data_IF_828876521121
#
_entry.id   IF_828876521121
#
_cell.length_a   1.000
_cell.length_b   1.000
_cell.length_c   1.000
_cell.angle_alpha   90.00
_cell.angle_beta   90.00
_cell.angle_gamma   90.00
#
_symmetry.space_group_name_H-M   'P 1'
#
loop_
_entity.id
_entity.type
_entity.pdbx_description
1 polymer ?
#
# COMPACT_ATOMS: atom_id res chain seq x y z
N UNK A 1 -29.76 -46.06 58.39
CA UNK A 1 -29.01 -46.34 58.46
C UNK A 1 -28.45 -46.24 56.55
N UNK A 2 -27.59 -45.35 55.85
CA UNK A 2 -28.24 -45.14 55.16
C UNK A 2 -26.82 -45.78 54.31
N UNK A 3 -27.15 -46.21 53.32
CA UNK A 3 -25.93 -47.55 52.58
C UNK A 3 -24.35 -46.35 51.58
N UNK A 4 -23.69 -46.39 51.72
CA UNK A 4 -21.95 -46.18 51.32
C UNK A 4 -21.98 -46.27 49.96
N UNK A 5 -22.26 -46.63 48.90
CA UNK A 5 -21.84 -47.46 48.06
C UNK A 5 -22.37 -46.79 46.35
N UNK A 6 -23.07 -45.31 46.74
CA UNK A 6 -23.15 -44.10 45.53
C UNK A 6 -22.73 -42.66 45.12
N UNK A 7 -21.22 -43.37 45.36
CA UNK A 7 -20.40 -41.93 45.30
C UNK A 7 -19.18 -41.93 44.13
N UNK A 8 -19.18 -42.98 43.94
CA UNK A 8 -18.12 -42.40 42.57
C UNK A 8 -18.75 -42.22 41.11
N UNK A 9 -20.17 -43.02 40.90
CA UNK A 9 -20.61 -42.71 39.70
C UNK A 9 -20.58 -40.92 39.27
N UNK A 10 -21.03 -40.48 40.62
CA UNK A 10 -21.27 -38.72 40.12
C UNK A 10 -20.04 -38.08 40.33
N UNK A 11 -19.18 -38.98 40.66
CA UNK A 11 -17.78 -37.87 40.66
C UNK A 11 -17.11 -38.05 38.90
N UNK A 12 -17.17 -39.61 38.03
CA UNK A 12 -17.05 -39.59 36.98
C UNK A 12 -17.64 -38.76 35.84
N UNK A 13 -19.26 -38.54 36.04
CA UNK A 13 -19.66 -37.64 35.32
C UNK A 13 -19.74 -36.59 35.39
N UNK A 14 -19.24 -35.72 36.63
CA UNK A 14 -18.48 -34.58 36.66
C UNK A 14 -17.19 -34.24 35.99
N UNK A 15 -16.27 -35.07 36.21
CA UNK A 15 -14.96 -35.09 35.31
C UNK A 15 -15.22 -35.44 33.87
N UNK A 16 -16.18 -36.10 33.17
CA UNK A 16 -16.76 -36.16 31.97
C UNK A 16 -17.21 -34.97 31.30
N UNK A 17 -17.76 -34.36 31.96
CA UNK A 17 -18.74 -33.37 31.98
C UNK A 17 -17.92 -31.93 31.44
N UNK A 18 -16.84 -31.76 32.48
CA UNK A 18 -15.49 -30.45 32.88
C UNK A 18 -14.54 -31.05 31.67
N UNK A 19 -14.25 -32.20 31.32
CA UNK A 19 -13.25 -32.20 30.30
C UNK A 19 -13.84 -32.13 28.85
N UNK A 20 -15.49 -32.64 28.49
CA UNK A 20 -16.07 -32.48 27.34
C UNK A 20 -16.17 -30.91 27.14
N UNK A 21 -16.21 -29.80 27.74
CA UNK A 21 -16.80 -28.45 27.96
C UNK A 21 -14.92 -27.92 27.87
N UNK A 22 -14.01 -28.02 28.58
CA UNK A 22 -12.61 -27.96 28.05
C UNK A 22 -12.36 -28.02 26.22
N UNK A 23 -12.58 -29.29 26.52
CA UNK A 23 -12.55 -29.80 24.90
C UNK A 23 -12.94 -29.06 23.35
N UNK A 24 -14.25 -28.95 23.83
CA UNK A 24 -15.11 -27.87 22.89
C UNK A 24 -14.57 -26.31 22.84
N UNK A 25 -14.06 -25.62 24.12
CA UNK A 25 -13.51 -24.50 23.90
C UNK A 25 -12.07 -24.27 23.01
N UNK A 26 -11.51 -25.07 22.89
CA UNK A 26 -9.83 -24.99 21.78
C UNK A 26 -10.43 -25.01 20.15
N UNK A 27 -11.88 -25.93 20.16
CA UNK A 27 -12.06 -25.82 18.57
C UNK A 27 -12.52 -24.16 18.58
N UNK A 28 -13.23 -23.71 19.05
CA UNK A 28 -13.94 -22.32 18.71
C UNK A 28 -13.34 -21.16 18.88
N UNK A 29 -11.62 -21.28 19.39
CA UNK A 29 -11.11 -19.86 18.65
C UNK A 29 -10.68 -20.14 17.04
N UNK A 30 -10.26 -21.51 16.78
CA UNK A 30 -9.37 -21.22 15.46
C UNK A 30 -11.10 -20.77 14.54
N UNK A 31 -12.47 -21.34 14.71
CA UNK A 31 -13.59 -20.65 13.81
C UNK A 31 -13.57 -19.46 13.82
N UNK A 32 -13.08 -18.98 15.10
CA UNK A 32 -13.49 -17.35 15.35
C UNK A 32 -12.45 -16.35 14.22
N UNK A 33 -11.05 -17.30 13.96
CA UNK A 33 -10.12 -15.83 13.42
C UNK A 33 -10.25 -16.47 11.59
N UNK A 34 -10.83 -17.39 11.41
CA UNK A 34 -11.56 -17.95 9.76
C UNK A 34 -12.35 -16.79 9.19
N UNK A 35 -13.32 -16.61 10.18
CA UNK A 35 -14.43 -15.63 10.33
C UNK A 35 -13.99 -14.54 9.84
N UNK A 36 -12.94 -13.77 10.24
CA UNK A 36 -12.92 -12.70 10.20
C UNK A 36 -11.78 -12.64 9.31
N UNK A 37 -10.82 -13.07 9.08
CA UNK A 37 -10.67 -13.42 7.50
C UNK A 37 -11.15 -13.02 6.14
N UNK A 38 -12.36 -14.13 6.14
CA UNK A 38 -13.51 -13.76 4.90
C UNK A 38 -13.98 -12.62 4.86
N UNK A 39 -14.56 -11.80 6.66
CA UNK A 39 -15.18 -10.49 5.81
C UNK A 39 -13.95 -9.44 5.86
N UNK A 40 -12.92 -9.57 5.68
CA UNK A 40 -11.83 -8.72 5.79
C UNK A 40 -11.73 -8.79 4.50
N UNK A 41 -11.99 -10.04 2.92
CA UNK A 41 -11.53 -10.04 2.07
C UNK A 41 -12.55 -9.80 1.34
N UNK A 42 -13.93 -10.01 1.77
CA UNK A 42 -15.44 -9.38 1.16
C UNK A 42 -15.27 -8.02 1.34
N UNK A 43 -14.54 -7.24 2.49
CA UNK A 43 -14.68 -5.91 2.36
C UNK A 43 -13.48 -5.05 1.68
N UNK A 44 -12.48 -5.95 1.43
CA UNK A 44 -11.56 -5.43 0.39
C UNK A 44 -11.89 -5.74 -1.15
N UNK A 45 -12.54 -6.77 -1.07
CA UNK A 45 -13.06 -6.88 -2.88
C UNK A 45 -14.45 -6.02 -3.41
N UNK A 46 -15.15 -5.94 -2.24
CA UNK A 46 -16.14 -4.34 -2.55
C UNK A 46 -14.95 -3.24 -2.26
N UNK A 47 -14.42 -2.96 -1.92
CA UNK A 47 -13.65 -1.68 -1.98
C UNK A 47 -13.58 -1.45 -3.65
N UNK A 48 -12.71 -2.33 -3.95
CA UNK A 48 -11.94 -2.45 -5.35
C UNK A 48 -13.02 -2.85 -6.12
N UNK A 49 -14.40 -3.02 -5.98
CA UNK A 49 -15.41 -3.12 -7.30
C UNK A 49 -15.71 -1.74 -7.34
N UNK A 50 -15.88 -0.98 -6.11
CA UNK A 50 -16.76 0.39 -6.02
C UNK A 50 -15.52 1.28 -6.93
N UNK A 51 -13.83 1.00 -6.69
CA UNK A 51 -13.04 1.45 -7.49
C UNK A 51 -13.01 1.52 -9.06
N UNK A 52 -13.54 0.45 -9.13
CA UNK A 52 -13.00 -0.04 -10.16
C UNK A 52 -14.37 0.60 -11.03
N UNK A 53 -16.19 1.10 -10.90
CA UNK A 53 -16.98 1.74 -11.21
C UNK A 53 -16.49 2.85 -11.04
N UNK A 54 -16.26 3.63 -10.23
CA UNK A 54 -15.13 4.90 -9.89
C UNK A 54 -14.65 5.05 -11.41
N UNK A 55 -13.69 4.36 -11.73
CA UNK A 55 -12.46 4.52 -12.80
C UNK A 55 -13.41 4.39 -14.26
N UNK A 56 -14.00 3.54 -14.25
CA UNK A 56 -15.34 3.05 -15.24
C UNK A 56 -16.19 4.57 -15.45
N UNK A 57 -17.02 5.16 -14.61
CA UNK A 57 -17.19 6.17 -14.86
C UNK A 57 -16.69 7.65 -14.83
N UNK A 58 -15.43 7.91 -14.69
CA UNK A 58 -14.13 8.77 -15.32
C UNK A 58 -14.01 8.23 -16.59
N UNK A 59 -13.62 7.45 -16.98
CA UNK A 59 -13.19 6.79 -18.71
C UNK A 59 -14.60 7.49 -19.32
N UNK A 60 -15.70 6.97 -18.83
CA UNK A 60 -17.09 7.44 -19.82
C UNK A 60 -17.30 9.23 -19.72
N UNK A 61 -16.86 9.91 -18.60
CA UNK A 61 -16.88 11.10 -18.28
C UNK A 61 -15.88 12.01 -19.33
N UNK A 62 -15.16 11.22 -19.46
CA UNK A 62 -13.71 11.79 -20.67
C UNK A 62 -14.27 11.73 -21.93
N UNK A 63 -14.48 10.10 -22.55
CA UNK A 63 -15.38 9.99 -23.64
C UNK A 63 -16.18 11.00 -24.26
N UNK A 64 -16.88 11.16 -23.19
CA UNK A 64 -18.29 12.10 -23.31
C UNK A 64 -17.96 13.35 -23.70
N UNK A 65 -16.93 13.93 -22.73
CA UNK A 65 -16.19 15.24 -22.31
C UNK A 65 -15.39 15.34 -23.92
N UNK A 66 -14.74 14.72 -24.71
CA UNK A 66 -14.00 14.44 -25.90
C UNK A 66 -14.82 14.71 -27.09
N UNK A 67 -16.05 13.86 -27.34
CA UNK A 67 -17.21 13.72 -28.26
C UNK A 67 -18.09 16.00 -28.51
N UNK A 68 -18.17 16.03 -27.53
CA UNK A 68 -18.28 17.11 -27.19
C UNK A 68 -17.68 18.08 -27.39
N UNK A 69 -16.21 18.30 -27.11
CA UNK A 69 -15.38 19.46 -27.61
C UNK A 69 -15.09 18.77 -28.98
N UNK A 70 -14.79 18.08 -29.31
CA UNK A 70 -14.86 17.54 -31.14
C UNK A 70 -15.71 18.16 -32.10
N UNK A 71 -17.52 18.39 -31.32
CA UNK A 71 -18.61 18.74 -32.10
C UNK A 71 -18.61 20.28 -32.00
N UNK A 72 -17.94 20.92 -30.93
CA UNK A 72 -17.72 22.60 -31.01
C UNK A 72 -16.29 22.52 -31.61
N UNK A 73 -15.76 22.17 -32.63
CA UNK A 73 -14.23 22.16 -33.54
C UNK A 73 -13.25 22.58 -32.53
N UNK A 74 -13.28 21.89 -31.38
CA UNK A 74 -12.26 22.25 -30.30
C UNK A 74 -11.30 20.53 -30.02
N UNK A 75 -10.63 20.34 -31.62
CA UNK A 75 -10.33 19.27 -31.86
C UNK A 75 -9.18 18.79 -30.67
N UNK A 76 -8.25 19.98 -30.53
CA UNK A 76 -6.71 19.53 -29.13
C UNK A 76 -7.02 19.04 -28.17
N UNK A 77 -8.67 20.19 -27.46
CA UNK A 77 -8.75 19.63 -26.47
C UNK A 77 -9.44 18.20 -26.42
N UNK A 78 -10.13 17.73 -27.43
CA UNK A 78 -11.12 16.57 -27.59
C UNK A 78 -9.78 15.56 -27.40
N UNK A 79 -8.88 15.60 -28.42
CA UNK A 79 -7.52 14.69 -28.49
C UNK A 79 -6.94 14.31 -27.09
N UNK A 80 -6.43 15.40 -26.39
CA UNK A 80 -6.26 15.79 -25.17
C UNK A 80 -6.68 14.63 -24.43
N UNK A 81 -8.19 14.93 -24.32
CA UNK A 81 -9.24 14.17 -23.29
C UNK A 81 -9.48 12.47 -23.83
N UNK A 82 -9.17 12.77 -25.24
CA UNK A 82 -8.84 10.90 -25.62
C UNK A 82 -7.81 9.72 -25.10
N UNK A 83 -6.76 10.37 -25.12
CA UNK A 83 -5.45 10.14 -24.48
C UNK A 83 -5.92 10.28 -23.06
N UNK A 84 -6.03 10.98 -22.29
CA UNK A 84 -6.19 10.65 -20.63
C UNK A 84 -7.72 9.57 -20.41
N UNK A 85 -8.84 9.65 -21.47
CA UNK A 85 -9.49 8.12 -21.26
C UNK A 85 -8.57 6.97 -21.96
N UNK A 86 -7.62 6.37 -22.63
CA UNK A 86 -6.94 5.54 -23.26
C UNK A 86 -6.20 5.30 -22.11
N UNK A 87 -5.04 6.32 -21.14
CA UNK A 87 -4.70 5.96 -20.32
C UNK A 87 -5.39 5.43 -18.59
N UNK A 88 -6.32 5.86 -18.54
CA UNK A 88 -6.93 5.48 -17.27
C UNK A 88 -8.23 4.11 -17.81
N UNK A 89 -8.10 3.81 -18.79
CA UNK A 89 -8.55 2.14 -19.62
C UNK A 89 -7.43 0.82 -19.07
N UNK A 90 -6.16 1.43 -19.39
CA UNK A 90 -4.87 0.73 -19.09
C UNK A 90 -4.69 0.30 -17.43
N UNK A 91 -5.27 2.25 -16.65
CA UNK A 91 -5.37 1.79 -15.19
C UNK A 91 -6.38 0.41 -15.04
N UNK A 92 -7.77 0.60 -15.53
CA UNK A 92 -8.74 -0.20 -15.17
C UNK A 92 -8.15 -1.64 -15.54
N UNK A 93 -7.41 -1.99 -16.75
CA UNK A 93 -7.39 -3.27 -17.10
C UNK A 93 -6.47 -3.69 -16.28
N UNK A 94 -5.52 -3.19 -15.67
CA UNK A 94 -4.61 -3.11 -14.71
C UNK A 94 -4.97 -3.78 -13.30
N UNK A 95 -6.40 -2.56 -12.80
CA UNK A 95 -7.07 -3.03 -11.65
C UNK A 95 -7.48 -4.42 -11.99
N UNK A 96 -8.37 -5.13 -12.96
CA UNK A 96 -8.81 -6.13 -13.74
C UNK A 96 -8.17 -6.76 -13.62
N UNK A 97 -7.17 -7.02 -13.75
CA UNK A 97 -5.64 -7.71 -13.97
C UNK A 97 -5.72 -8.35 -12.32
N UNK A 98 -5.56 -7.41 -11.57
CA UNK A 98 -5.33 -7.59 -9.97
C UNK A 98 -6.23 -8.66 -9.18
N UNK A 99 -7.51 -8.14 -9.93
CA UNK A 99 -8.46 -8.95 -9.38
C UNK A 99 -8.85 -10.33 -9.14
N UNK A 100 -7.81 -10.54 -10.52
CA UNK A 100 -7.71 -11.57 -11.35
C UNK A 100 -6.89 -12.68 -10.61
N UNK A 101 -5.53 -12.30 -10.02
CA UNK A 101 -4.68 -12.75 -9.05
C UNK A 101 -5.38 -12.62 -7.87
N UNK A 102 -5.93 -11.92 -7.09
CA UNK A 102 -6.51 -12.14 -5.55
C UNK A 102 -6.95 -13.04 -5.43
N UNK A 103 -8.51 -13.48 -6.94
CA UNK A 103 -9.00 -14.43 -6.59
C UNK A 103 -8.55 -15.88 -6.35
N UNK A 104 -7.23 -16.39 -7.37
CA UNK A 104 -6.75 -17.19 -7.66
C UNK A 104 -5.30 -17.31 -6.86
N UNK A 105 -4.93 -16.67 -5.95
CA UNK A 105 -4.26 -16.12 -4.87
C UNK A 105 -4.68 -17.27 -3.53
N UNK A 106 -4.01 -18.24 -2.81
CA UNK A 106 -4.38 -18.32 -1.50
C UNK A 106 -5.14 -19.68 -1.23
N UNK A 107 -5.23 -20.66 -2.08
CA UNK A 107 -4.94 -22.26 -2.11
C UNK A 107 -3.32 -22.68 -2.41
N UNK A 108 -2.66 -22.15 -1.82
CA UNK A 108 -1.20 -22.66 -2.15
C UNK A 108 -0.85 -23.40 -0.82
N UNK A 109 -1.69 -24.54 -0.34
CA UNK A 109 -1.20 -25.20 0.42
C UNK A 109 0.23 -25.14 1.16
N UNK A 110 0.23 -25.02 2.13
CA UNK A 110 2.24 -24.69 2.06
C UNK A 110 2.71 -26.31 2.30
N UNK A 111 2.05 -27.03 2.78
CA UNK A 111 2.43 -28.74 3.18
C UNK A 111 2.34 -29.29 2.21
N UNK A 112 2.68 -29.08 0.93
CA UNK A 112 2.94 -29.75 -0.27
C UNK A 112 4.32 -30.03 -0.82
N UNK A 113 5.15 -29.68 0.45
CA UNK A 113 6.67 -30.06 0.18
C UNK A 113 6.85 -31.68 0.89
N UNK A 114 5.91 -32.33 0.27
CA UNK A 114 6.35 -33.64 -0.32
C UNK A 114 7.98 -33.98 -0.08
N UNK A 115 8.78 -33.81 0.76
CA UNK A 115 9.85 -34.67 1.09
C UNK A 115 9.84 -36.27 -0.07
N UNK A 116 9.91 -35.79 -1.35
CA UNK A 116 10.81 -37.24 -1.96
C UNK A 116 12.03 -37.28 -1.43
N UNK A 117 11.49 -38.81 -0.27
CA UNK A 117 12.32 -39.69 -0.17
C UNK A 117 13.75 -40.56 -1.23
N UNK A 118 14.58 -39.97 -1.43
CA UNK A 118 15.60 -40.40 -1.79
C UNK A 118 16.17 -41.31 -1.15
N UNK A 119 15.86 -42.32 -0.46
CA UNK A 119 16.40 -43.81 -0.08
C UNK A 119 16.79 -44.35 -1.35
N UNK A 120 18.35 -44.42 -0.94
CA UNK A 120 19.69 -45.38 -1.44
C UNK A 120 19.66 -45.97 -2.27
N UNK A 121 20.73 -46.49 -3.39
CA UNK A 121 21.33 -47.65 -4.21
C UNK A 121 22.83 -47.07 -4.16
N UNK A 122 23.63 -47.79 -3.51
CA UNK A 122 25.31 -47.96 -3.62
C UNK A 122 25.39 -48.46 -4.83
N UNK A 123 26.58 -47.74 -5.10
CA UNK A 123 27.93 -48.35 -5.62
C UNK A 123 28.91 -47.25 -6.13
N UNK A 124 30.18 -47.45 -5.67
CA UNK A 124 31.41 -47.24 -6.27
C UNK A 124 31.80 -46.11 -6.48
N UNK A 125 33.39 -45.75 -7.36
CA UNK A 125 34.32 -45.64 -6.18
C UNK A 125 34.97 -44.12 -6.56
N UNK A 126 35.66 -43.76 -5.41
CA UNK A 126 37.25 -42.61 -5.76
C UNK A 126 36.88 -41.52 -6.97
N UNK A 127 36.96 -40.83 -7.38
CA UNK A 127 37.91 -40.24 -8.05
C UNK A 127 38.14 -38.27 -7.48
N UNK A 128 39.01 -38.18 -7.02
CA UNK A 128 39.65 -36.66 -6.61
C UNK A 128 39.21 -35.86 -7.83
N UNK A 129 38.95 -35.16 -8.54
CA UNK A 129 38.51 -33.93 -9.07
C UNK A 129 39.34 -32.99 -8.55
N UNK A 130 40.34 -32.08 -9.21
CA UNK A 130 40.64 -30.73 -8.90
C UNK A 130 39.45 -29.71 -8.08
N UNK A 131 40.01 -29.15 -6.62
CA UNK A 131 39.80 -27.76 -6.05
C UNK A 131 39.67 -26.34 -7.09
N UNK A 132 38.61 -26.46 -8.00
CA UNK A 132 38.35 -25.18 -8.73
C UNK A 132 37.73 -24.38 -7.71
N UNK A 133 38.31 -23.81 -6.31
CA UNK A 133 38.38 -22.20 -6.26
C UNK A 133 38.54 -21.16 -7.39
N UNK A 134 36.50 -21.15 -7.72
CA UNK A 134 36.04 -20.19 -8.73
C UNK A 134 36.37 -18.97 -7.76
N UNK A 135 36.82 -17.94 -8.71
CA UNK A 135 36.38 -16.63 -7.81
C UNK A 135 35.20 -15.99 -7.09
N UNK A 136 35.25 -16.02 -5.84
CA UNK A 136 34.18 -14.73 -5.14
C UNK A 136 33.76 -14.27 -6.05
N UNK A 137 33.08 -14.16 -6.94
CA UNK A 137 31.99 -13.13 -7.96
C UNK A 137 31.47 -12.08 -6.77
N UNK A 138 31.83 -11.38 -5.69
CA UNK A 138 31.38 -10.03 -5.30
C UNK A 138 30.84 -9.20 -6.69
N UNK A 139 29.44 -10.10 -7.69
CA UNK A 139 29.24 -8.67 -8.17
C UNK A 139 28.95 -7.77 -7.63
N UNK A 140 28.96 -6.68 -8.61
CA UNK A 140 28.74 -5.38 -7.85
C UNK A 140 26.82 -5.68 -7.89
N UNK A 141 26.52 -5.59 -6.20
CA UNK A 141 24.74 -4.64 -6.12
C UNK A 141 24.82 -4.06 -7.04
N UNK A 142 24.54 -4.46 -8.42
CA UNK A 142 23.63 -3.22 -9.29
C UNK A 142 21.96 -3.41 -8.64
N UNK A 143 22.07 -2.57 -7.72
CA UNK A 143 20.56 -1.65 -7.62
C UNK A 143 19.76 -1.93 -9.36
N UNK A 144 19.15 -2.51 -9.31
CA UNK A 144 18.51 -2.22 -10.84
C UNK A 144 18.11 -0.88 -11.13
N UNK A 145 17.56 -0.62 -12.31
CA UNK A 145 17.36 1.26 -12.68
C UNK A 145 16.26 1.41 -11.59
N UNK A 146 16.61 2.49 -10.99
CA UNK A 146 16.45 2.82 -9.60
C UNK A 146 14.95 3.85 -9.78
N UNK A 147 13.77 2.70 -9.90
CA UNK A 147 12.77 3.43 -10.50
C UNK A 147 11.87 4.07 -8.84
N UNK A 148 12.51 3.60 -7.77
CA UNK A 148 12.09 3.67 -6.59
C UNK A 148 12.53 4.98 -5.59
N UNK A 149 13.05 5.87 -6.12
CA UNK A 149 13.57 7.25 -5.39
C UNK A 149 12.85 8.43 -5.89
N UNK A 150 11.59 8.36 -4.35
CA UNK A 150 10.71 9.59 -4.75
C UNK A 150 11.45 10.67 -5.13
N UNK A 151 12.63 11.10 -5.36
CA UNK A 151 13.22 12.49 -5.80
C UNK A 151 13.33 12.09 -6.80
N UNK A 152 13.51 11.20 -7.59
CA UNK A 152 13.55 10.87 -8.81
C UNK A 152 12.33 11.09 -9.55
N UNK A 153 11.33 10.86 -9.17
CA UNK A 153 10.00 11.13 -10.07
C UNK A 153 9.42 12.38 -9.61
N UNK A 154 9.33 12.88 -8.42
CA UNK A 154 9.71 14.51 -9.03
C UNK A 154 10.31 15.41 -9.38
N UNK A 155 11.58 14.86 -9.47
CA UNK A 155 12.53 15.71 -10.77
C UNK A 155 11.71 15.37 -12.02
N UNK A 156 11.41 14.28 -12.37
CA UNK A 156 10.58 14.10 -13.50
C UNK A 156 9.64 14.75 -13.77
N UNK A 157 8.56 14.77 -12.75
CA UNK A 157 7.32 15.38 -12.73
C UNK A 157 7.83 17.08 -13.01
N UNK A 158 8.72 17.42 -12.26
CA UNK A 158 9.24 19.06 -12.50
C UNK A 158 9.62 19.14 -13.83
N UNK A 159 10.49 18.85 -14.05
CA UNK A 159 10.61 18.28 -16.10
C UNK A 159 9.46 18.50 -16.88
N UNK A 160 8.14 17.62 -17.05
CA UNK A 160 7.57 17.48 -17.77
C UNK A 160 6.76 19.31 -17.57
N UNK A 161 6.90 19.66 -16.37
CA UNK A 161 5.66 20.83 -15.73
C UNK A 161 6.66 21.92 -16.41
N UNK A 162 7.97 21.98 -16.47
CA UNK A 162 8.32 23.05 -17.49
C UNK A 162 8.41 23.04 -18.62
N UNK A 163 8.63 22.18 -19.69
CA UNK A 163 8.19 21.71 -20.68
C UNK A 163 6.91 22.10 -20.96
N UNK A 164 6.29 22.04 -20.52
CA UNK A 164 4.45 22.48 -20.49
C UNK A 164 4.21 23.87 -20.41
N UNK A 165 5.36 24.66 -19.37
CA UNK A 165 5.01 25.94 -19.33
C UNK A 165 5.81 26.33 -20.48
N UNK A 166 6.70 26.22 -20.71
CA UNK A 166 7.40 26.81 -22.16
C UNK A 166 6.26 26.10 -23.34
N UNK A 167 5.80 25.56 -23.47
CA UNK A 167 4.37 25.45 -24.60
C UNK A 167 3.14 26.42 -24.24
N UNK A 168 2.93 26.80 -22.82
CA UNK A 168 1.95 27.34 -23.03
C UNK A 168 2.45 29.52 -22.97
N UNK A 169 3.82 29.65 -22.76
CA UNK A 169 4.41 30.88 -23.21
C UNK A 169 4.36 31.23 -24.75
N UNK A 170 4.25 29.99 -25.37
CA UNK A 170 4.49 29.85 -27.20
C UNK A 170 2.97 30.06 -27.49
N UNK A 171 2.03 29.09 -26.62
CA UNK A 171 0.30 29.32 -27.15
C UNK A 171 -0.08 30.73 -26.77
N UNK A 172 0.57 31.78 -26.06
CA UNK A 172 0.02 33.02 -25.85
C UNK A 172 -1.21 32.88 -24.77
N UNK A 173 -0.55 31.98 -23.22
CA UNK A 173 -1.66 31.45 -22.50
C UNK A 173 -0.95 32.06 -21.13
N UNK A 174 -0.89 33.13 -20.77
CA UNK A 174 -0.06 33.71 -19.48
C UNK A 174 -0.76 33.03 -17.85
N UNK A 175 -2.02 33.16 -17.97
CA UNK A 175 -2.61 32.94 -17.01
C UNK A 175 -2.50 31.59 -16.41
N UNK A 176 -2.96 30.50 -17.53
CA UNK A 176 -2.84 29.25 -17.38
C UNK A 176 -0.91 28.93 -17.12
N UNK A 177 0.13 29.62 -17.76
CA UNK A 177 1.53 29.64 -17.49
C UNK A 177 2.09 29.95 -16.10
N UNK A 178 1.31 30.95 -15.82
CA UNK A 178 0.96 31.82 -13.99
C UNK A 178 0.79 30.52 -13.19
N UNK A 179 -0.51 29.95 -13.25
CA UNK A 179 -0.91 28.40 -12.52
C UNK A 179 0.59 27.74 -12.52
N UNK A 180 0.58 27.10 -13.87
CA UNK A 180 1.60 26.17 -13.60
C UNK A 180 2.97 26.74 -13.38
N UNK A 181 3.65 27.55 -13.28
CA UNK A 181 4.41 28.16 -12.61
C UNK A 181 4.32 28.23 -11.04
N UNK A 182 3.65 28.10 -10.48
CA UNK A 182 3.30 28.32 -8.82
C UNK A 182 3.28 26.75 -8.95
N UNK A 183 2.87 25.37 -9.51
CA UNK A 183 2.65 24.67 -9.25
C UNK A 183 4.34 23.61 -8.79
N UNK A 184 5.23 24.65 -10.33
CA UNK A 184 6.27 24.04 -10.49
C UNK A 184 7.16 24.43 -8.86
N UNK A 185 7.20 25.55 -8.66
CA UNK A 185 7.42 25.81 -7.19
C UNK A 185 6.93 25.19 -6.09
N UNK A 186 6.24 25.03 -5.83
CA UNK A 186 5.53 24.03 -4.46
C UNK A 186 6.56 22.54 -4.62
N UNK A 187 5.94 22.12 -5.51
CA UNK A 187 6.81 20.71 -6.29
C UNK A 187 8.19 20.51 -6.21
N UNK A 188 8.90 21.80 -6.41
CA UNK A 188 10.37 22.72 -6.17
C UNK A 188 10.65 22.16 -4.68
N UNK A 189 9.85 22.96 -3.83
CA UNK A 189 9.97 22.74 -2.30
C UNK A 189 9.86 21.49 -1.52
N UNK A 190 8.74 20.63 -2.08
CA UNK A 190 9.14 19.48 -1.76
C UNK A 190 9.64 18.51 -1.88
N UNK A 191 10.65 18.98 -3.29
CA UNK A 191 12.20 17.74 -3.88
C UNK A 191 13.37 18.40 -2.87
N UNK A 192 13.09 20.09 -2.16
CA UNK A 192 13.97 20.25 -1.34
C UNK A 192 14.03 20.01 0.36
N UNK A 193 12.56 19.67 -0.24
CA UNK A 193 12.41 18.85 1.93
C UNK A 193 12.97 17.29 1.80
N UNK A 194 12.39 16.81 0.65
CA UNK A 194 12.78 15.39 0.54
C UNK A 194 14.41 15.10 0.47
N UNK A 195 14.70 16.17 -0.19
CA UNK A 195 16.55 15.96 -0.22
C UNK A 195 17.40 16.34 0.68
N UNK A 196 16.22 17.15 2.03
CA UNK A 196 17.09 17.84 3.23
C UNK A 196 16.85 16.71 4.11
N UNK A 197 15.86 16.24 3.95
CA UNK A 197 15.43 14.44 4.83
C UNK A 197 16.51 13.95 4.72
N UNK A 198 17.02 13.41 3.46
CA UNK A 198 17.97 12.44 3.33
C UNK A 198 19.04 13.23 3.75
N UNK A 199 19.28 14.49 3.64
CA UNK A 199 20.52 14.59 4.10
C UNK A 199 20.56 14.36 5.31
N UNK A 200 19.65 14.87 5.59
CA UNK A 200 19.30 14.20 7.77
C UNK A 200 19.83 13.30 8.17
N UNK A 201 19.32 12.56 7.58
CA UNK A 201 19.18 10.65 7.66
C UNK A 201 20.98 10.56 7.24
N UNK A 202 21.50 10.86 6.71
CA UNK A 202 23.07 10.32 5.97
C UNK A 202 24.14 11.25 7.12
N UNK A 203 23.91 12.71 7.55
CA UNK A 203 24.73 13.23 8.62
C UNK A 203 24.62 13.22 10.14
N UNK A 204 23.07 12.16 10.31
CA UNK A 204 23.12 11.48 11.37
C UNK A 204 23.77 11.24 12.38
N UNK A 205 24.55 11.51 13.28
CA UNK A 205 25.73 11.18 13.95
C UNK A 205 25.52 9.66 14.28
N UNK A 206 26.19 8.84 14.40
CA UNK A 206 26.23 7.28 14.23
C UNK A 206 25.24 6.85 15.62
N UNK A 207 24.37 6.45 15.55
CA UNK A 207 23.94 6.10 16.77
C UNK A 207 24.71 5.77 17.64
N UNK A 208 25.39 6.19 18.66
CA UNK A 208 26.72 5.38 19.88
C UNK A 208 25.31 4.65 20.50
N UNK A 209 25.57 3.35 20.35
CA UNK A 209 24.94 1.94 20.65
C UNK A 209 25.44 2.88 22.79
N UNK A 210 24.29 2.95 22.88
CA UNK A 210 24.51 3.12 24.56
C UNK A 210 25.33 1.60 25.00
N UNK A 211 26.48 2.84 26.08
CA UNK A 211 27.33 1.52 26.13
C UNK A 211 26.50 0.33 26.32
N UNK A 212 26.65 -0.76 26.67
CA UNK A 212 26.33 -1.99 26.77
C UNK A 212 26.22 -1.86 28.54
N UNK A 213 25.29 -1.45 28.93
CA UNK A 213 25.82 -2.00 30.72
C UNK A 213 25.98 -3.50 30.94
N UNK A 214 27.06 -3.54 31.11
CA UNK A 214 27.21 -5.49 31.83
C UNK A 214 26.04 -5.46 32.58
N UNK A 215 25.06 -6.08 31.95
CA UNK A 215 23.81 -6.72 32.36
C UNK A 215 24.45 -8.37 32.99
N UNK A 216 24.40 -8.33 34.33
CA UNK A 216 25.18 -9.66 34.58
C UNK A 216 24.35 -11.08 34.09
N UNK A 217 24.56 -11.85 33.63
CA UNK A 217 24.37 -12.96 33.63
C UNK A 217 23.78 -13.61 34.21
N UNK A 218 22.32 -14.25 33.74
CA UNK A 218 21.27 -14.37 34.61
C UNK A 218 20.12 -13.89 35.42
N UNK A 219 19.87 -12.24 35.33
CA UNK A 219 19.21 -11.48 34.79
C UNK A 219 17.92 -11.53 33.91
N UNK A 220 16.70 -12.23 34.63
CA UNK A 220 15.23 -12.54 33.78
C UNK A 220 14.56 -11.19 33.30
N UNK A 221 14.74 -10.89 31.67
CA UNK A 221 14.52 -9.40 31.33
C UNK A 221 13.27 -9.30 32.33
N UNK A 222 13.16 -8.13 32.67
CA UNK A 222 11.77 -8.04 33.53
C UNK A 222 10.63 -7.62 32.19
N UNK A 223 9.75 -8.25 32.93
CA UNK A 223 8.28 -8.42 32.05
C UNK A 223 8.16 -7.19 31.39
N UNK A 224 8.61 -6.54 29.93
CA UNK A 224 8.39 -5.70 28.84
C UNK A 224 6.82 -5.18 29.49
N UNK A 225 6.54 -4.17 30.65
CA UNK A 225 5.76 -3.34 30.36
C UNK A 225 5.81 -2.82 29.15
N UNK A 226 4.76 -3.24 27.72
CA UNK A 226 4.86 -2.49 27.06
C UNK A 226 4.50 -1.00 27.05
N UNK A 227 6.03 -0.43 26.62
CA UNK A 227 6.06 0.76 27.17
C UNK A 227 5.71 1.38 25.58
N UNK A 228 4.46 1.70 25.49
CA UNK A 228 4.06 2.45 23.86
C UNK A 228 5.06 3.23 23.74
N UNK A 229 5.97 2.92 22.60
CA UNK A 229 6.81 3.53 21.97
C UNK A 229 6.37 4.98 21.38
N UNK A 230 6.48 6.08 21.61
CA UNK A 230 5.66 7.00 21.30
C UNK A 230 6.47 7.59 20.15
N UNK A 231 5.90 7.16 18.88
CA UNK A 231 7.26 7.24 17.52
C UNK A 231 6.77 6.57 16.29
N UNK A 232 5.75 5.89 16.17
CA UNK A 232 5.01 5.65 15.08
C UNK A 232 4.88 6.65 13.92
N UNK A 233 5.41 7.36 12.93
CA UNK A 233 4.71 7.93 12.12
C UNK A 233 3.72 8.09 11.56
N UNK A 234 2.97 6.93 11.94
CA UNK A 234 1.74 7.25 10.74
C UNK A 234 0.37 7.46 11.69
N UNK A 235 0.84 7.57 12.89
CA UNK A 235 -0.50 8.60 14.04
C UNK A 235 -0.09 9.76 13.12
N UNK A 236 -1.07 10.14 12.12
CA UNK A 236 -1.53 11.87 11.51
C UNK A 236 -2.69 11.91 12.90
N UNK A 237 -2.52 12.94 13.91
CA UNK A 237 -3.29 12.86 15.38
C UNK A 237 -4.53 13.43 14.26
N UNK A 238 -5.15 12.80 14.91
CA UNK A 238 -6.91 12.85 14.76
C UNK A 238 -7.30 14.29 14.56
N UNK A 239 -6.59 15.45 15.47
CA UNK A 239 -6.86 16.82 15.56
C UNK A 239 -6.78 17.16 13.71
N UNK A 240 -5.33 16.81 13.50
CA UNK A 240 -4.72 17.26 11.88
C UNK A 240 -5.76 16.66 11.31
N UNK A 241 -6.09 15.43 10.97
CA UNK A 241 -7.78 14.84 9.94
C UNK A 241 -8.18 15.81 9.65
N UNK A 242 -8.50 16.19 10.87
CA UNK A 242 -9.85 17.28 11.24
C UNK A 242 -9.66 18.47 10.63
N UNK A 243 -8.90 19.18 10.90
CA UNK A 243 -8.71 20.14 10.11
C UNK A 243 -8.22 20.37 8.89
N UNK A 244 -7.48 19.09 8.18
CA UNK A 244 -7.22 18.62 6.54
C UNK A 244 -8.94 18.51 6.18
N UNK A 245 -9.66 17.54 6.53
CA UNK A 245 -11.07 17.53 6.09
C UNK A 245 -11.60 18.42 6.07
N UNK A 246 -12.32 19.42 7.25
CA UNK A 246 -12.58 20.49 7.08
C UNK A 246 -12.21 21.77 5.88
N UNK A 247 -10.87 21.43 5.39
CA UNK A 247 -9.81 22.50 4.56
C UNK A 247 -10.36 22.37 3.31
N UNK A 248 -10.55 20.83 3.15
CA UNK A 248 -10.84 20.18 1.64
C UNK A 248 -12.45 20.47 1.79
N UNK A 249 -13.33 20.70 2.50
CA UNK A 249 -14.54 20.86 2.58
C UNK A 249 -14.66 22.47 2.11
N UNK A 250 -14.08 23.07 2.53
CA UNK A 250 -14.14 24.51 2.27
C UNK A 250 -13.63 24.74 1.05
N UNK A 251 -12.46 24.13 0.64
CA UNK A 251 -12.55 24.18 -0.50
C UNK A 251 -13.52 23.73 -1.97
N UNK A 252 -13.98 22.89 -1.45
CA UNK A 252 -14.67 21.92 -2.37
C UNK A 252 -16.07 22.96 -2.51
N UNK A 253 -16.43 23.94 -0.85
CA UNK A 253 -17.80 24.52 -1.26
C UNK A 253 -17.34 26.03 -2.59
N UNK A 254 -15.95 26.33 -2.17
CA UNK A 254 -15.76 27.65 -2.58
C UNK A 254 -15.41 27.34 -4.59
N UNK A 255 -14.94 25.97 -5.27
CA UNK A 255 -15.25 25.73 -6.42
C UNK A 255 -16.32 25.42 -6.67
N UNK A 256 -17.36 25.28 -6.06
CA UNK A 256 -18.94 24.77 -6.29
C UNK A 256 -19.74 26.43 -6.18
N UNK A 257 -19.52 27.35 -5.79
CA UNK A 257 -19.56 28.99 -5.98
C UNK A 257 -18.55 29.54 -7.44
N UNK A 258 -17.29 28.69 -7.72
CA UNK A 258 -17.08 29.78 -8.73
C UNK A 258 -17.28 28.88 -9.85
N UNK A 259 -17.86 27.96 -10.00
CA UNK A 259 -18.90 27.04 -10.79
C UNK A 259 -19.96 27.37 -11.51
N UNK A 260 -20.55 28.18 -10.38
CA UNK A 260 -22.02 28.98 -10.43
C UNK A 260 -21.84 30.00 -10.91
N UNK A 261 -20.75 30.65 -10.72
CA UNK A 261 -20.81 31.89 -11.18
C UNK A 261 -19.77 32.12 -12.64
N UNK A 262 -19.11 31.29 -12.92
CA UNK A 262 -18.75 30.74 -14.33
C UNK A 262 -20.16 30.86 -15.01
N UNK A 263 -20.54 29.60 -14.78
CA UNK A 263 -22.35 29.67 -15.31
C UNK A 263 -23.48 30.46 -15.38
N UNK A 264 -23.21 31.83 -14.33
CA UNK A 264 -24.54 32.70 -14.55
C UNK A 264 -23.56 33.50 -15.37
N UNK A 265 -22.47 34.31 -15.90
CA UNK A 265 -21.24 34.84 -16.38
C UNK A 265 -21.76 33.72 -17.75
N UNK A 266 -21.90 32.98 -18.27
CA UNK A 266 -22.11 32.33 -19.49
C UNK A 266 -23.68 32.57 -20.09
N UNK A 267 -24.50 31.98 -19.32
CA UNK A 267 -25.96 32.48 -18.98
C UNK A 267 -26.11 34.03 -19.67
N UNK A 268 -25.57 35.04 -19.20
CA UNK A 268 -25.84 36.64 -19.48
C UNK A 268 -24.89 36.95 -20.66
N UNK A 269 -23.93 36.37 -21.34
CA UNK A 269 -23.64 36.47 -22.75
C UNK A 269 -24.30 35.96 -23.80
#
# INVERSE_FOLDING_TARGET
>A
MPCPHSMPLRICFAVVLLLGTIGLSKNSHVRADDDRNDRDQEARMERMHDEKRELEQRVEACIRGARQLGENGNRFAAETLEHAAADMRRELEHLAHRFNVDQHGDHHDPDQHEHGDHEHADHGPENRGPENRGPENHGPNQHGPGHDNPAHEIRQRLQHMQQALEHLHHAGMPDVAHHIQQRIEATARELREHESRHHERDNAPPRVNAPHENRPPGAIPPPQRLIHRPGSPDAVRPEKMHDLTRQIIEMREHLERLTREVQELRERR
#
